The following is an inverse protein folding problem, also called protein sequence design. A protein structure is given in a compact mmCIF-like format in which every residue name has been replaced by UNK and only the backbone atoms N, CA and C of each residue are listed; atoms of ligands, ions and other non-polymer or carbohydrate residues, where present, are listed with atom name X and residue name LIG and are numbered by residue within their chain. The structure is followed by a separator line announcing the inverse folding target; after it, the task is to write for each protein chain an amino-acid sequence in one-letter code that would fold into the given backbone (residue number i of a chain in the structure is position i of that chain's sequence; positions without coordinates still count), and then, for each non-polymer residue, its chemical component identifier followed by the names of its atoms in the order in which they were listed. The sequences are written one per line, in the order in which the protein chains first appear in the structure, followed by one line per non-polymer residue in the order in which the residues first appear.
data_IF_530229669262
#
_entry.id   IF_530229669262
#
_cell.length_a   1.000
_cell.length_b   1.000
_cell.length_c   1.000
_cell.angle_alpha   90.00
_cell.angle_beta   90.00
_cell.angle_gamma   90.00
#
_symmetry.space_group_name_H-M   'P 1'
#
loop_
_entity.id
_entity.type
_entity.pdbx_description
1 polymer ?
#
# COMPACT_ATOMS: atom_id res chain seq x y z
N UNK A 1 -10.50 4.28 -3.55
CA UNK A 1 -9.81 4.37 -5.25
C UNK A 1 -9.78 2.92 -5.22
N UNK A 2 -9.86 3.14 -6.87
CA UNK A 2 -9.49 1.28 -7.26
C UNK A 2 -8.43 2.00 -8.47
N UNK A 3 -8.22 1.12 -9.08
CA UNK A 3 -6.98 1.33 -10.19
C UNK A 3 -6.56 -0.18 -10.67
N UNK A 4 -6.69 -0.25 -12.46
CA UNK A 4 -6.36 -1.13 -12.98
C UNK A 4 -5.42 -0.63 -14.22
N UNK A 5 -4.39 -1.71 -14.00
CA UNK A 5 -3.35 -0.96 -15.01
C UNK A 5 -2.36 -2.12 -15.60
N UNK A 6 -2.30 -2.11 -17.06
CA UNK A 6 -1.50 -3.11 -17.92
C UNK A 6 0.14 -2.35 -18.62
N UNK A 7 0.60 -2.96 -18.05
CA UNK A 7 1.86 -2.92 -18.55
C UNK A 7 2.51 -2.70 -20.43
N UNK A 8 3.07 -2.33 -21.21
CA UNK A 8 4.34 -1.02 -20.69
C UNK A 8 4.35 0.15 -21.34
N UNK A 9 5.32 1.02 -21.68
CA UNK A 9 7.05 0.74 -21.87
C UNK A 9 7.34 1.84 -20.89
N UNK A 10 7.97 1.21 -19.65
CA UNK A 10 8.31 2.54 -18.71
C UNK A 10 8.65 1.83 -17.51
N UNK A 11 7.62 0.79 -16.82
CA UNK A 11 7.92 0.50 -15.46
C UNK A 11 7.07 -1.23 -16.11
N UNK A 12 7.96 -1.98 -15.45
CA UNK A 12 8.47 -3.13 -16.01
C UNK A 12 7.36 -4.65 -15.26
N UNK A 13 6.23 -4.51 -15.94
CA UNK A 13 5.21 -5.38 -15.66
C UNK A 13 5.20 -6.81 -16.96
N UNK A 14 6.05 -7.31 -17.07
CA UNK A 14 6.38 -8.22 -18.17
C UNK A 14 7.02 -9.25 -17.79
N UNK A 15 6.51 -10.40 -18.13
CA UNK A 15 7.48 -11.52 -18.45
C UNK A 15 7.23 -12.06 -19.86
N UNK A 16 8.35 -12.77 -20.23
CA UNK A 16 8.62 -13.94 -21.66
C UNK A 16 7.71 -12.54 -22.47
N UNK A 17 7.60 -11.07 -22.77
CA UNK A 17 7.16 -10.58 -23.86
C UNK A 17 5.36 -10.37 -23.62
N UNK A 18 5.21 -10.95 -22.74
CA UNK A 18 3.92 -10.35 -22.94
C UNK A 18 3.69 -9.76 -21.54
N UNK A 19 2.43 -8.58 -21.32
CA UNK A 19 2.12 -7.85 -20.30
C UNK A 19 1.53 -8.60 -19.45
N UNK A 20 1.91 -8.31 -17.87
CA UNK A 20 0.62 -8.57 -17.11
C UNK A 20 -0.42 -7.54 -17.00
N UNK A 21 -1.49 -8.10 -16.36
CA UNK A 21 -2.15 -6.86 -16.23
C UNK A 21 -2.80 -7.10 -14.60
N UNK A 22 -2.79 -5.97 -13.87
CA UNK A 22 -2.27 -6.16 -12.56
C UNK A 22 -3.86 -4.89 -12.40
N UNK A 23 -4.46 -5.33 -10.63
CA UNK A 23 -5.26 -4.90 -10.29
C UNK A 23 -5.19 -4.43 -8.74
N UNK A 24 -6.23 -3.00 -8.02
CA UNK A 24 -5.40 -2.95 -7.28
C UNK A 24 -6.90 -1.90 -6.64
N UNK A 25 -7.25 -2.05 -5.32
CA UNK A 25 -8.26 -0.98 -4.54
C UNK A 25 -7.26 -1.11 -2.81
N UNK A 26 -7.79 0.50 -2.89
CA UNK A 26 -7.13 1.41 -2.17
C UNK A 26 -8.50 1.89 -0.96
N UNK A 27 -8.84 1.74 0.09
CA UNK A 27 -9.44 2.99 0.62
C UNK A 27 -8.71 2.95 1.92
N UNK A 28 -9.18 4.40 2.31
CA UNK A 28 -8.08 5.71 2.84
C UNK A 28 -9.76 6.14 3.48
N UNK A 29 -9.40 6.35 4.85
CA UNK A 29 -10.08 7.04 6.36
C UNK A 29 -9.62 7.38 7.14
N UNK A 30 -9.51 8.73 7.56
CA UNK A 30 -8.87 9.55 8.78
C UNK A 30 -10.42 10.24 9.51
N UNK A 31 -10.24 9.91 10.78
CA UNK A 31 -11.24 10.75 11.78
C UNK A 31 -10.62 11.74 12.88
N UNK A 32 -11.09 12.74 12.87
CA UNK A 32 -10.61 13.16 13.91
C UNK A 32 -11.22 13.07 15.51
N UNK A 33 -10.53 13.11 17.02
CA UNK A 33 -11.05 12.63 17.89
C UNK A 33 -11.36 14.06 18.83
N UNK A 34 -12.38 14.49 18.58
CA UNK A 34 -12.67 15.82 19.57
C UNK A 34 -12.88 15.63 20.83
N UNK A 35 -13.29 14.67 21.00
CA UNK A 35 -13.05 14.36 22.57
C UNK A 35 -11.76 13.80 23.46
N UNK A 36 -10.79 13.45 22.45
CA UNK A 36 -9.30 13.79 23.39
C UNK A 36 -8.61 15.05 22.84
N UNK A 37 -8.66 15.54 21.57
CA UNK A 37 -7.91 16.95 20.91
C UNK A 37 -8.84 17.38 19.61
N UNK A 38 -8.67 18.23 19.41
CA UNK A 38 -9.73 18.88 18.17
C UNK A 38 -8.25 18.51 16.94
N UNK A 39 -6.89 18.62 17.12
CA UNK A 39 -5.92 18.35 16.68
C UNK A 39 -5.21 16.88 16.14
N UNK A 40 -6.17 15.97 17.13
CA UNK A 40 -5.71 14.63 17.24
C UNK A 40 -6.90 13.95 15.95
N UNK A 41 -5.84 12.75 15.09
CA UNK A 41 -6.66 12.24 14.20
C UNK A 41 -6.37 11.13 14.62
N UNK A 42 -6.60 9.51 14.07
CA UNK A 42 -6.66 8.43 13.70
C UNK A 42 -7.01 8.39 12.28
N UNK A 43 -6.22 7.60 11.55
CA UNK A 43 -6.23 7.53 10.34
C UNK A 43 -5.54 5.88 10.28
N UNK A 44 -6.01 5.46 8.90
CA UNK A 44 -6.16 3.87 8.24
C UNK A 44 -6.13 3.95 7.01
N UNK A 45 -5.58 3.17 6.21
CA UNK A 45 -5.32 2.50 4.68
C UNK A 45 -5.41 1.60 4.68
N UNK A 46 -5.76 0.83 3.53
CA UNK A 46 -5.98 -0.39 2.93
C UNK A 46 -5.98 -0.57 1.98
N UNK A 47 -5.12 -1.14 1.48
CA UNK A 47 -4.79 -1.43 0.00
C UNK A 47 -4.40 -2.86 -0.35
N UNK A 48 -5.63 -3.68 -1.65
CA UNK A 48 -5.58 -4.90 -2.06
C UNK A 48 -4.86 -4.37 -3.45
N UNK A 49 -3.19 -5.11 -3.19
CA UNK A 49 -2.99 -5.37 -5.26
C UNK A 49 -2.98 -6.50 -5.74
N UNK A 50 -3.43 -6.86 -6.59
CA UNK A 50 -2.92 -8.08 -7.33
C UNK A 50 -1.69 -7.67 -8.74
N UNK A 51 -1.07 -8.69 -8.33
CA UNK A 51 -0.05 -8.35 -9.42
C UNK A 51 -0.01 -8.99 -10.77
N UNK A 52 -0.65 -10.28 -10.85
CA UNK A 52 -0.75 -11.12 -12.41
C UNK A 52 -2.42 -11.50 -11.88
N UNK A 53 -3.42 -10.59 -12.10
CA UNK A 53 -4.77 -10.33 -12.56
C UNK A 53 -5.22 -11.62 -13.48
N UNK A 54 -4.77 -11.88 -14.40
CA UNK A 54 -4.92 -12.84 -15.32
C UNK A 54 -4.37 -13.94 -15.39
N UNK A 55 -3.57 -14.61 -14.33
CA UNK A 55 -2.68 -15.65 -13.58
C UNK A 55 -1.86 -16.06 -14.26
N UNK A 56 -0.75 -15.26 -15.54
CA UNK A 56 -0.30 -15.60 -16.67
C UNK A 56 1.14 -16.23 -16.04
N UNK A 57 1.43 -16.09 -14.59
CA UNK A 57 2.88 -16.53 -13.78
C UNK A 57 2.71 -17.39 -12.86
N UNK A 58 1.98 -16.99 -12.31
CA UNK A 58 1.20 -17.80 -11.14
C UNK A 58 -0.32 -17.21 -10.72
N UNK A 59 -0.47 -18.54 -9.77
CA UNK A 59 -2.29 -17.76 -8.62
C UNK A 59 -1.51 -17.31 -7.70
N UNK A 60 -2.27 -16.55 -7.16
CA UNK A 60 -2.08 -15.97 -5.36
C UNK A 60 -0.40 -14.90 -5.59
N UNK A 61 -1.21 -14.17 -6.05
CA UNK A 61 0.71 -12.90 -6.17
C UNK A 61 -0.16 -11.81 -5.98
N UNK A 62 -1.30 -11.49 -5.11
CA UNK A 62 -1.20 -10.62 -4.24
C UNK A 62 -1.03 -10.09 -3.22
N UNK A 63 -1.04 -8.89 -2.57
CA UNK A 63 -0.63 -8.41 -1.18
C UNK A 63 -1.54 -7.46 -0.52
N UNK A 64 -1.96 -7.55 0.41
CA UNK A 64 -2.60 -6.84 1.49
C UNK A 64 -1.50 -6.05 2.01
N UNK A 65 -1.74 -4.53 2.33
CA UNK A 65 -1.36 -3.57 2.96
C UNK A 65 -2.57 -2.94 3.74
N UNK A 66 -1.80 -3.03 4.79
CA UNK A 66 -2.70 -2.00 6.03
C UNK A 66 -1.55 -1.31 7.02
N UNK A 67 -2.03 0.16 7.06
CA UNK A 67 -1.63 1.28 7.51
C UNK A 67 -2.47 1.97 8.51
N UNK A 68 -1.84 2.20 9.89
CA UNK A 68 -3.25 2.65 10.84
C UNK A 68 -2.01 3.65 11.73
N UNK A 69 -2.56 4.79 11.68
CA UNK A 69 -1.44 5.68 12.18
C UNK A 69 -2.54 6.82 13.07
N UNK A 70 -1.50 7.20 13.76
CA UNK A 70 -2.16 8.81 14.45
C UNK A 70 -1.59 9.95 13.62
N UNK A 71 -2.33 11.13 13.62
CA UNK A 71 -1.55 12.30 12.99
C UNK A 71 -2.27 13.18 14.52
N UNK A 72 -0.95 14.62 14.19
CA UNK A 72 -1.29 15.63 14.96
C UNK A 72 -0.81 17.16 14.46
N UNK A 73 -2.29 17.66 14.39
CA UNK A 73 -2.64 18.91 13.93
C UNK A 73 -1.23 20.25 14.50
N UNK A 74 -0.16 20.38 14.00
CA UNK A 74 0.73 21.06 15.14
C UNK A 74 0.44 22.86 15.37
N UNK A 75 0.31 23.47 13.81
CA UNK A 75 -0.04 25.33 13.74
C UNK A 75 0.18 25.25 12.34
N UNK A 76 -0.52 25.61 11.57
CA UNK A 76 -0.56 26.83 10.35
C UNK A 76 -0.52 25.23 9.25
N UNK A 77 -1.42 24.56 9.17
CA UNK A 77 -1.05 22.75 8.72
C UNK A 77 -0.17 22.18 8.77
N UNK A 78 0.88 22.39 9.53
CA UNK A 78 1.93 21.29 9.91
C UNK A 78 1.45 20.38 10.54
N UNK A 79 1.18 19.39 10.73
CA UNK A 79 1.50 17.66 10.87
C UNK A 79 2.42 17.19 10.90
N UNK A 80 2.35 16.24 12.88
CA UNK A 80 3.08 15.11 12.90
C UNK A 80 2.58 13.97 12.90
N UNK A 81 3.14 12.70 11.76
CA UNK A 81 2.20 11.49 11.52
C UNK A 81 3.18 10.67 12.17
N UNK A 82 2.99 9.16 13.26
CA UNK A 82 2.91 8.68 13.38
C UNK A 82 2.56 6.99 12.51
N UNK A 83 2.72 6.11 12.00
CA UNK A 83 2.16 4.73 11.64
C UNK A 83 2.74 4.09 11.72
N UNK A 84 2.48 2.74 11.58
CA UNK A 84 2.08 1.35 11.49
C UNK A 84 1.54 1.05 10.47
N UNK A 85 2.64 0.51 9.45
CA UNK A 85 2.34 -0.28 8.43
C UNK A 85 2.81 -1.89 8.50
N UNK A 86 1.99 -2.78 8.12
CA UNK A 86 1.89 -4.02 7.46
C UNK A 86 1.76 -4.78 6.74
N UNK A 87 2.63 -5.42 5.44
CA UNK A 87 2.06 -5.96 4.37
C UNK A 87 2.13 -7.47 4.79
N UNK A 88 1.04 -8.00 3.81
CA UNK A 88 0.89 -9.45 4.11
C UNK A 88 1.01 -10.08 2.74
N UNK A 89 1.85 -10.21 1.88
CA UNK A 89 2.31 -11.28 0.81
C UNK A 89 1.93 -12.87 0.50
N UNK A 90 1.11 -13.18 -0.55
CA UNK A 90 1.03 -14.39 -1.17
C UNK A 90 2.01 -14.81 -1.58
N UNK A 91 1.79 -16.23 -1.45
CA UNK A 91 3.54 -17.02 -1.37
C UNK A 91 3.80 -16.89 -2.63
N UNK A 92 3.37 -16.40 -4.15
CA UNK A 92 4.04 -16.01 -5.02
C UNK A 92 3.82 -14.45 -5.27
N UNK A 93 3.42 -14.02 -4.55
CA UNK A 93 3.76 -12.18 -5.10
C UNK A 93 5.53 -11.71 -4.57
N UNK A 94 5.69 -11.02 -5.68
CA UNK A 94 6.57 -9.64 -5.47
C UNK A 94 6.81 -8.85 -4.44
N UNK A 95 7.73 -8.41 -3.96
CA UNK A 95 7.70 -6.83 -3.04
C UNK A 95 7.05 -5.67 -3.96
N UNK A 96 6.51 -5.28 -3.30
CA UNK A 96 5.91 -3.59 -3.58
C UNK A 96 6.55 -2.85 -4.79
N UNK A 97 5.90 -3.21 -5.92
CA UNK A 97 6.78 -2.75 -7.33
C UNK A 97 7.64 -3.48 -7.99
N UNK A 98 7.39 -5.07 -7.93
CA UNK A 98 8.46 -6.19 -8.81
C UNK A 98 7.33 -7.01 -9.02
N UNK A 99 7.78 -7.78 -10.11
CA UNK A 99 7.29 -8.58 -10.45
C UNK A 99 7.43 -10.16 -9.60
N UNK A 100 6.05 -10.85 -9.96
CA UNK A 100 5.93 -12.09 -9.30
C UNK A 100 6.88 -12.61 -9.35
N UNK A 101 7.09 -14.10 -8.44
CA UNK A 101 7.89 -14.97 -8.56
C UNK A 101 7.32 -16.25 -8.09
N UNK A 102 7.67 -17.36 -8.36
CA UNK A 102 6.90 -18.99 -8.35
C UNK A 102 7.61 -18.87 -6.76
N UNK A 103 7.08 -19.42 -5.37
CA UNK A 103 7.68 -19.86 -4.39
C UNK A 103 8.53 -18.65 -3.68
N UNK A 104 7.80 -17.46 -4.07
CA UNK A 104 8.58 -16.30 -3.14
C UNK A 104 8.25 -15.61 -1.85
N UNK A 105 7.58 -16.62 -1.08
CA UNK A 105 6.81 -16.86 0.31
C UNK A 105 7.56 -15.46 1.05
N UNK A 106 7.78 -14.60 0.96
CA UNK A 106 7.90 -13.33 1.77
C UNK A 106 7.51 -13.10 3.21
N UNK A 107 6.66 -13.62 3.59
CA UNK A 107 6.31 -13.68 5.35
C UNK A 107 5.36 -12.29 5.15
N UNK A 108 5.35 -12.00 5.98
CA UNK A 108 4.94 -10.34 6.95
C UNK A 108 5.97 -9.16 6.83
N UNK A 109 5.85 -8.57 6.20
CA UNK A 109 6.73 -7.18 6.62
C UNK A 109 5.66 -6.26 7.41
N UNK A 110 6.82 -5.54 8.27
CA UNK A 110 6.09 -4.65 9.66
C UNK A 110 6.92 -3.49 9.46
N UNK A 111 6.57 -2.28 9.40
CA UNK A 111 7.34 -0.83 9.54
C UNK A 111 6.32 0.23 10.37
N UNK A 112 7.52 1.13 10.74
CA UNK A 112 6.67 1.92 11.83
C UNK A 112 7.64 3.32 10.94
N UNK A 113 6.79 4.40 10.88
CA UNK A 113 7.40 5.85 10.55
C UNK A 113 6.56 7.12 11.29
N UNK A 114 7.65 7.74 11.65
CA UNK A 114 7.24 9.21 12.12
C UNK A 114 7.54 10.09 10.91
N UNK A 115 6.48 10.94 10.33
CA UNK A 115 6.61 11.78 9.91
C UNK A 115 6.44 13.47 9.59
N UNK A 116 7.05 14.41 9.81
CA UNK A 116 6.48 15.76 9.75
C UNK A 116 6.19 16.75 8.54
N UNK A 117 5.47 16.52 7.89
CA UNK A 117 4.47 17.28 7.07
C UNK A 117 4.36 19.01 7.24
N UNK A 118 5.46 19.49 6.34
CA UNK A 118 5.55 21.03 6.21
C UNK A 118 4.58 21.66 5.07
N UNK A 119 3.63 22.49 5.51
CA UNK A 119 2.74 23.30 4.54
C UNK A 119 3.17 24.68 4.37
N UNK A 120 3.88 25.27 3.48
CA UNK A 120 3.93 26.59 3.51
C UNK A 120 2.81 27.53 2.94
#
# INVERSE_FOLDING_TARGET
QYFQTTGNAGGSWTVNNQSLDTEGYSFFGRVRLPFVSEKLSVFGRYDHFDQDSDNVIADNTAYDLYIGGLSYDVAKGNQILVDYETTNFDVNAGQKGKVPSLGNNLGDEHKIQVVYQLAF
#
